data_IF_518355212302
#
_entry.id   IF_518355212302
#
_cell.length_a   1.000
_cell.length_b   1.000
_cell.length_c   1.000
_cell.angle_alpha   90.00
_cell.angle_beta   90.00
_cell.angle_gamma   90.00
#
_symmetry.space_group_name_H-M   'P 1'
#
loop_
_entity.id
_entity.type
_entity.pdbx_description
1 polymer ?
#
# COMPACT_ATOMS: atom_id res chain seq x y z
N UNK A 1 -18.62 15.96 -20.42
CA UNK A 1 -18.82 15.26 -19.59
C UNK A 1 -19.07 15.29 -18.46
N UNK A 2 -20.27 14.49 -17.36
CA UNK A 2 -19.64 14.77 -16.01
C UNK A 2 -19.51 13.37 -15.92
N UNK A 3 -18.92 13.69 -14.45
CA UNK A 3 -18.67 11.99 -13.88
C UNK A 3 -19.87 11.03 -13.68
N UNK A 4 -20.74 11.53 -13.26
CA UNK A 4 -21.72 10.69 -13.34
C UNK A 4 -22.62 9.80 -14.26
N UNK A 5 -22.64 11.04 -15.63
CA UNK A 5 -22.42 10.43 -17.02
C UNK A 5 -21.68 9.40 -17.28
N UNK A 6 -20.27 9.73 -17.02
CA UNK A 6 -19.26 8.69 -17.30
C UNK A 6 -19.02 7.12 -16.80
N UNK A 7 -19.75 7.67 -15.70
CA UNK A 7 -19.81 5.84 -14.58
C UNK A 7 -21.22 5.24 -15.61
N UNK A 8 -22.30 5.92 -15.64
CA UNK A 8 -23.48 5.10 -16.43
C UNK A 8 -23.14 4.91 -17.52
N UNK A 9 -22.05 5.90 -18.61
CA UNK A 9 -21.86 5.29 -19.85
C UNK A 9 -20.71 3.48 -20.10
N UNK A 10 -19.76 3.55 -18.93
CA UNK A 10 -19.06 2.40 -18.56
C UNK A 10 -19.49 1.71 -18.42
N UNK A 11 -20.94 1.60 -17.43
CA UNK A 11 -21.47 0.24 -16.49
C UNK A 11 -22.61 0.26 -17.75
N UNK A 12 -22.76 0.91 -18.47
CA UNK A 12 -23.95 -0.34 -19.52
C UNK A 12 -23.88 -0.22 -20.63
N UNK A 13 -22.67 -0.57 -20.84
CA UNK A 13 -21.74 -1.35 -21.84
C UNK A 13 -20.62 -2.47 -20.88
N UNK A 14 -20.62 -2.63 -19.39
CA UNK A 14 -19.95 -3.45 -18.85
C UNK A 14 -20.57 -4.67 -18.89
N UNK A 15 -19.85 -5.44 -19.42
CA UNK A 15 -20.47 -7.20 -19.37
C UNK A 15 -20.42 -7.46 -17.58
N UNK A 16 -20.95 -8.55 -17.19
CA UNK A 16 -20.73 -9.04 -16.03
C UNK A 16 -19.04 -9.44 -15.70
N UNK A 17 -18.10 -9.76 -16.70
CA UNK A 17 -16.95 -10.12 -16.25
C UNK A 17 -16.40 -8.80 -16.06
N UNK A 18 -16.18 -7.95 -16.44
CA UNK A 18 -16.17 -6.28 -15.98
C UNK A 18 -16.56 -5.76 -15.01
N UNK A 19 -17.69 -5.95 -14.29
CA UNK A 19 -18.24 -5.81 -12.93
C UNK A 19 -17.36 -6.66 -11.66
N UNK A 20 -17.23 -8.00 -12.26
CA UNK A 20 -16.65 -8.77 -11.44
C UNK A 20 -15.13 -8.22 -11.37
N UNK A 21 -14.28 -8.01 -12.30
CA UNK A 21 -13.43 -7.49 -12.13
C UNK A 21 -13.10 -6.41 -11.73
N UNK A 22 -14.05 -5.20 -11.67
CA UNK A 22 -14.38 -4.09 -10.75
C UNK A 22 -14.13 -4.13 -9.32
N UNK A 23 -15.02 -4.98 -8.84
CA UNK A 23 -15.58 -5.55 -7.44
C UNK A 23 -13.50 -6.31 -7.01
N UNK A 24 -13.04 -6.95 -7.95
CA UNK A 24 -12.17 -7.33 -7.06
C UNK A 24 -11.10 -6.50 -7.26
N UNK A 25 -11.29 -5.46 -8.23
CA UNK A 25 -10.18 -4.13 -8.10
C UNK A 25 -10.31 -3.49 -6.80
N UNK A 26 -11.57 -3.16 -6.47
CA UNK A 26 -12.08 -2.28 -5.01
C UNK A 26 -11.71 -2.88 -4.13
N UNK A 27 -12.15 -4.44 -4.16
CA UNK A 27 -11.19 -5.28 -2.58
C UNK A 27 -10.01 -5.22 -2.91
N UNK A 28 -9.34 -5.35 -3.49
CA UNK A 28 -8.11 -5.72 -3.37
C UNK A 28 -7.38 -4.10 -3.07
N UNK A 29 -7.96 -2.59 -3.11
CA UNK A 29 -7.51 -1.74 -3.02
C UNK A 29 -8.07 -1.16 -1.52
N UNK A 30 -9.19 -2.14 -1.12
CA UNK A 30 -9.76 -1.77 0.15
C UNK A 30 -8.55 -2.67 1.24
N UNK A 31 -7.88 -3.79 0.88
CA UNK A 31 -7.27 -4.85 1.30
C UNK A 31 -5.79 -3.90 1.40
N UNK A 32 -5.14 -3.46 0.00
CA UNK A 32 -4.19 -2.40 0.05
C UNK A 32 -4.28 -1.06 1.13
N UNK A 33 -5.10 -1.11 0.65
CA UNK A 33 -5.17 0.58 1.69
C UNK A 33 -5.78 0.22 2.83
N UNK A 34 -6.06 -0.21 3.84
CA UNK A 34 -6.35 -0.92 4.84
C UNK A 34 -6.11 -1.98 5.26
N UNK A 35 -6.59 -3.05 5.83
CA UNK A 35 -5.77 -3.83 6.95
C UNK A 35 -4.55 -4.42 6.50
N UNK A 36 -4.72 -5.20 5.15
CA UNK A 36 -3.94 -5.87 4.68
C UNK A 36 -2.45 -5.75 5.00
N UNK A 37 -1.89 -4.55 4.23
CA UNK A 37 -0.61 -3.68 4.21
C UNK A 37 -0.08 -3.62 5.31
N UNK A 38 -0.65 -3.37 6.54
CA UNK A 38 -0.03 -2.61 7.67
C UNK A 38 -0.25 -3.90 8.79
N UNK A 39 -1.23 -4.97 8.69
CA UNK A 39 -0.97 -5.82 9.49
C UNK A 39 0.52 -7.30 9.10
N UNK A 40 -0.28 -7.62 7.75
CA UNK A 40 0.32 -8.66 7.00
C UNK A 40 1.80 -8.73 7.08
N UNK A 41 1.72 -7.51 6.51
CA UNK A 41 3.79 -7.30 6.13
C UNK A 41 4.85 -7.07 7.41
N UNK A 42 4.25 -6.76 8.44
CA UNK A 42 4.90 -6.66 9.80
C UNK A 42 4.90 -7.81 10.93
N UNK A 43 3.41 -8.49 10.53
CA UNK A 43 3.67 -9.58 11.16
C UNK A 43 4.63 -10.72 10.48
N UNK A 44 4.73 -10.86 9.38
CA UNK A 44 5.56 -11.75 8.52
C UNK A 44 6.90 -11.77 8.68
N UNK A 45 7.32 -10.30 9.02
CA UNK A 45 8.64 -9.87 9.51
C UNK A 45 8.92 -10.39 10.68
N UNK A 46 8.26 -9.82 11.71
CA UNK A 46 8.45 -10.59 13.18
C UNK A 46 8.24 -11.86 13.71
N UNK A 47 7.13 -12.55 12.71
CA UNK A 47 7.41 -14.05 12.31
C UNK A 47 8.45 -14.83 12.03
N UNK A 48 8.98 -14.07 11.11
CA UNK A 48 10.27 -14.74 10.54
C UNK A 48 11.51 -14.38 11.10
N UNK A 49 11.62 -12.97 11.93
CA UNK A 49 12.83 -13.08 12.68
C UNK A 49 12.56 -13.91 14.35
N UNK A 50 11.57 -14.11 14.43
CA UNK A 50 11.05 -15.13 15.63
C UNK A 50 11.83 -16.52 15.25
N UNK A 51 11.39 -17.17 14.07
CA UNK A 51 11.43 -18.61 13.71
C UNK A 51 12.61 -18.53 13.43
N UNK A 52 13.62 -17.82 13.02
CA UNK A 52 14.80 -17.66 12.59
C UNK A 52 16.14 -17.09 13.35
N UNK A 53 16.80 -18.49 13.98
CA UNK A 53 17.94 -17.65 15.13
C UNK A 53 19.10 -17.44 14.38
N UNK A 54 20.11 -16.63 15.28
CA UNK A 54 21.40 -16.53 14.99
C UNK A 54 21.08 -15.08 14.08
N UNK A 55 22.38 -15.05 12.93
CA UNK A 55 22.74 -14.25 12.46
C UNK A 55 22.41 -14.30 11.22
N UNK A 56 21.58 -15.16 10.69
CA UNK A 56 20.68 -15.61 9.30
C UNK A 56 19.35 -14.88 9.34
N UNK A 57 18.92 -14.59 10.31
CA UNK A 57 17.57 -14.07 10.30
C UNK A 57 17.62 -12.39 9.98
N UNK A 58 18.82 -12.15 9.77
CA UNK A 58 19.26 -10.73 8.96
C UNK A 58 18.95 -10.72 7.79
N UNK A 59 20.02 -11.61 6.55
CA UNK A 59 19.41 -11.74 5.16
C UNK A 59 17.97 -12.41 4.69
N UNK A 60 17.40 -13.34 5.68
CA UNK A 60 16.89 -14.04 5.36
C UNK A 60 14.89 -13.34 5.95
N UNK A 61 15.18 -12.11 6.79
CA UNK A 61 14.33 -11.23 6.87
C UNK A 61 13.79 -10.28 5.51
N UNK A 62 15.40 -9.69 5.56
CA UNK A 62 15.43 -8.66 4.68
C UNK A 62 15.38 -8.75 2.81
N UNK A 63 15.15 -10.48 2.68
CA UNK A 63 14.90 -10.83 1.67
C UNK A 63 13.68 -10.82 1.20
N UNK A 64 13.00 -12.11 2.40
CA UNK A 64 11.95 -11.58 2.68
C UNK A 64 10.30 -10.87 2.48
N UNK A 65 11.25 -9.45 3.22
CA UNK A 65 10.95 -8.32 3.12
C UNK A 65 10.65 -7.63 1.56
N UNK A 66 11.91 -8.06 1.40
CA UNK A 66 11.89 -7.25 -0.41
C UNK A 66 10.92 -8.29 -0.93
N UNK A 67 11.16 -9.42 -1.18
CA UNK A 67 10.47 -10.45 -2.40
C UNK A 67 8.94 -10.19 -1.82
N UNK A 68 8.30 -10.21 -0.95
CA UNK A 68 6.95 -10.07 -0.36
C UNK A 68 6.46 -8.56 -0.45
N UNK A 69 7.01 -7.55 -0.39
CA UNK A 69 6.54 -6.13 -0.17
C UNK A 69 6.36 -5.51 -2.21
N UNK A 70 8.32 -6.15 -2.77
CA UNK A 70 7.75 -6.17 -4.26
C UNK A 70 6.77 -6.68 -4.92
N UNK A 71 6.83 -8.24 -4.81
CA UNK A 71 5.20 -8.76 -5.46
C UNK A 71 3.65 -8.24 -4.85
N UNK A 72 3.37 -7.91 -3.20
CA UNK A 72 2.46 -7.30 -3.18
C UNK A 72 2.46 -5.93 -3.76
N UNK A 73 3.03 -5.21 -4.46
CA UNK A 73 3.01 -3.62 -4.36
C UNK A 73 3.36 -3.98 -6.55
N UNK A 74 4.18 -4.90 -6.78
CA UNK A 74 3.41 -5.16 -8.28
C UNK A 74 1.92 -5.55 -8.69
N UNK A 75 1.57 -6.09 -7.94
CA UNK A 75 0.15 -6.08 -8.02
C UNK A 75 -0.63 -5.58 -7.43
N UNK A 76 -0.34 -4.63 -6.76
CA UNK A 76 -1.29 -3.61 -6.40
C UNK A 76 -1.30 -2.36 -7.55
N UNK A 77 -0.10 -2.14 -7.48
CA UNK A 77 0.04 -1.12 -9.20
C UNK A 77 -0.60 -1.73 -10.82
N UNK A 78 -0.54 -2.79 -10.70
CA UNK A 78 -0.65 -3.19 -11.63
C UNK A 78 -2.45 -3.53 -12.10
N UNK A 79 -3.03 -3.67 -10.65
CA UNK A 79 -4.78 -3.90 -10.34
C UNK A 79 -4.82 -2.62 -10.56
N UNK A 80 -4.19 -1.21 -10.18
CA UNK A 80 -5.04 0.04 -9.93
C UNK A 80 -4.44 0.21 -11.53
N UNK A 81 -3.32 0.35 -12.73
CA UNK A 81 -3.57 0.72 -13.86
C UNK A 81 -4.59 -0.29 -14.61
N UNK A 82 -4.77 -1.70 -14.30
CA UNK A 82 -5.77 -2.34 -15.01
C UNK A 82 -6.92 -1.97 -14.41
N UNK A 83 -7.44 -1.67 -13.50
CA UNK A 83 -9.22 -0.82 -13.22
C UNK A 83 -9.09 0.13 -14.14
N UNK A 84 -7.86 1.13 -13.52
CA UNK A 84 -8.32 2.62 -15.15
C UNK A 84 -8.20 2.62 -16.29
N UNK A 85 -7.43 0.90 -16.99
CA UNK A 85 -7.82 1.23 -17.76
C UNK A 85 -9.54 0.55 -18.73
N UNK A 86 -10.07 -0.11 -17.72
CA UNK A 86 -10.91 -1.00 -17.65
C UNK A 86 -12.62 0.29 -18.16
N UNK A 87 -12.14 0.91 -17.34
CA UNK A 87 -13.39 2.13 -16.89
C UNK A 87 -12.27 3.59 -17.91
N UNK A 88 -12.20 3.66 -18.92
CA UNK A 88 -11.60 4.81 -19.22
C UNK A 88 -12.26 6.05 -19.46
N UNK A 89 -13.35 6.03 -19.95
CA UNK A 89 -14.49 7.03 -19.65
C UNK A 89 -14.46 7.67 -18.60
N UNK A 90 -14.59 6.94 -17.45
CA UNK A 90 -14.56 7.40 -16.02
C UNK A 90 -13.61 7.47 -15.51
N UNK A 91 -12.45 7.42 -15.75
CA UNK A 91 -10.86 7.98 -15.40
C UNK A 91 -10.78 9.02 -15.91
N UNK A 92 -11.26 9.66 -17.11
CA UNK A 92 -11.02 10.64 -18.03
C UNK A 92 -11.57 11.71 -17.35
N UNK A 93 -12.87 11.50 -17.17
CA UNK A 93 -14.04 12.44 -16.53
C UNK A 93 -13.72 12.25 -15.03
N UNK A 94 -12.67 11.99 -14.24
CA UNK A 94 -12.13 12.00 -13.08
C UNK A 94 -11.16 13.36 -13.29
N UNK A 95 -10.30 12.43 -14.02
CA UNK A 95 -9.30 13.50 -14.37
C UNK A 95 -9.82 15.21 -14.96
N UNK A 96 -10.44 15.25 -15.66
CA UNK A 96 -11.02 16.72 -15.88
C UNK A 96 -11.37 17.60 -14.56
N UNK A 97 -12.24 16.12 -14.13
CA UNK A 97 -12.90 16.87 -12.50
C UNK A 97 -12.03 17.81 -11.59
N UNK A 98 -10.73 16.54 -11.31
CA UNK A 98 -9.52 17.08 -10.78
C UNK A 98 -8.45 18.28 -11.13
N UNK A 99 -8.17 17.97 -12.72
CA UNK A 99 -7.81 18.96 -13.25
C UNK A 99 -8.45 20.67 -12.99
N UNK A 100 -9.71 20.64 -13.34
CA UNK A 100 -10.19 21.80 -12.91
C UNK A 100 -10.48 22.30 -11.51
N UNK A 101 -10.31 21.47 -10.60
CA UNK A 101 -10.14 22.13 -9.26
C UNK A 101 -8.69 22.35 -8.88
N UNK A 102 -7.64 21.95 -9.52
CA UNK A 102 -6.25 22.60 -9.07
C UNK A 102 -5.61 23.49 -9.77
N UNK A 103 -4.92 24.78 -9.37
CA UNK A 103 -4.11 25.53 -10.34
C UNK A 103 -2.55 24.40 -10.56
N UNK A 104 -2.04 23.64 -10.04
CA UNK A 104 -1.06 22.90 -9.90
C UNK A 104 -1.67 21.17 -10.10
N UNK A 105 -0.94 20.65 -11.29
CA UNK A 105 -1.03 19.53 -11.59
C UNK A 105 0.21 18.74 -10.76
N UNK A 106 0.00 17.28 -10.07
CA UNK A 106 1.42 16.97 -9.64
C UNK A 106 2.66 16.19 -10.52
N UNK A 107 3.63 16.43 -10.15
CA UNK A 107 4.83 16.34 -11.49
C UNK A 107 5.05 14.86 -11.29
N UNK A 108 5.36 14.80 -12.68
CA UNK A 108 5.16 13.47 -12.86
C UNK A 108 6.76 12.64 -11.86
N UNK A 109 6.62 11.31 -11.82
CA UNK A 109 7.28 10.25 -11.06
C UNK A 109 8.55 10.47 -11.53
N UNK A 110 8.92 10.72 -12.97
CA UNK A 110 10.30 10.96 -12.99
C UNK A 110 10.70 12.11 -12.59
N UNK A 111 10.33 13.33 -12.31
CA UNK A 111 10.46 14.42 -11.74
C UNK A 111 10.65 14.85 -10.18
N UNK A 112 10.08 13.85 -9.81
CA UNK A 112 10.29 13.44 -8.06
C UNK A 112 11.63 13.00 -7.78
N UNK A 113 11.73 14.17 -6.67
CA UNK A 113 13.75 13.89 -5.96
C UNK A 113 13.20 12.10 -5.35
N UNK A 114 14.79 11.73 -5.07
CA UNK A 114 14.42 10.27 -4.86
C UNK A 114 13.68 10.19 -3.20
N UNK A 115 14.30 11.30 -2.49
CA UNK A 115 13.19 11.60 -0.93
C UNK A 115 11.84 11.40 -1.30
N UNK A 116 11.29 11.85 -2.25
CA UNK A 116 9.86 12.05 -2.49
C UNK A 116 9.34 10.98 -2.92
N UNK A 117 10.15 10.26 -3.51
CA UNK A 117 10.07 8.81 -4.32
C UNK A 117 9.85 7.92 -3.35
N UNK A 118 10.97 7.72 -2.23
CA UNK A 118 10.67 6.80 -1.12
C UNK A 118 9.56 7.18 -0.32
N UNK A 119 9.13 8.61 0.07
CA UNK A 119 7.90 8.98 0.99
C UNK A 119 6.96 8.62 0.21
N UNK A 120 6.55 8.81 -0.89
CA UNK A 120 5.19 8.64 -1.72
C UNK A 120 5.14 6.85 -1.35
N UNK A 121 6.22 6.05 -1.94
CA UNK A 121 6.04 4.82 -2.24
C UNK A 121 6.02 4.13 -0.91
N UNK A 122 6.49 4.42 0.30
CA UNK A 122 6.36 4.22 1.55
C UNK A 122 5.46 4.08 2.04
N UNK A 123 4.88 5.42 1.98
CA UNK A 123 3.46 5.54 3.01
C UNK A 123 2.25 5.51 2.15
N UNK A 124 2.22 5.88 0.75
CA UNK A 124 0.93 5.64 0.16
C UNK A 124 0.80 4.36 -0.86
N UNK A 125 1.82 3.56 -1.16
CA UNK A 125 2.33 1.92 -1.88
C UNK A 125 2.41 2.71 -3.79
N UNK A 126 2.41 1.82 -4.20
CA UNK A 126 2.66 1.50 -5.84
C UNK A 126 1.19 2.14 -6.54
N UNK A 127 0.06 1.71 -6.28
CA UNK A 127 -1.19 2.37 -6.61
C UNK A 127 -1.45 4.16 -6.35
N UNK A 128 -1.02 4.87 -5.35
CA UNK A 128 -0.60 5.97 -5.66
C UNK A 128 0.31 6.63 -6.63
N UNK A 129 1.58 5.70 -6.88
CA UNK A 129 2.06 6.30 -7.86
C UNK A 129 1.17 6.11 -9.31
N UNK A 130 1.03 4.82 -9.34
CA UNK A 130 0.21 4.68 -10.94
C UNK A 130 -1.39 5.92 -11.11
N UNK A 131 -1.73 6.19 -9.46
CA UNK A 131 -3.05 7.42 -10.29
C UNK A 131 -2.13 8.53 -10.50
N UNK A 132 -0.93 8.75 -9.37
CA UNK A 132 -0.46 10.54 -10.04
C UNK A 132 0.26 9.72 -11.39
N UNK A 133 0.76 9.18 -11.86
CA UNK A 133 0.78 8.61 -13.53
C UNK A 133 0.16 8.78 -14.34
N UNK A 134 -1.30 8.17 -14.09
CA UNK A 134 -2.24 8.49 -14.38
C UNK A 134 -2.91 10.14 -15.10
N UNK A 135 -2.46 10.28 -13.85
CA UNK A 135 -2.89 11.89 -13.89
C UNK A 135 -1.84 13.10 -14.01
N UNK A 136 -0.87 12.73 -14.02
CA UNK A 136 0.44 13.84 -14.37
C UNK A 136 -0.06 13.68 -16.04
N UNK A 137 -0.04 12.65 -16.80
CA UNK A 137 0.05 12.58 -18.15
C UNK A 137 -1.02 12.46 -18.68
N UNK A 138 -1.93 12.45 -18.06
CA UNK A 138 -3.76 12.17 -19.15
C UNK A 138 -4.16 11.20 -19.03
N UNK A 139 -2.96 9.89 -19.50
CA UNK A 139 -3.48 8.66 -20.11
C UNK A 139 -3.65 7.29 -19.49
N UNK A 140 -4.46 6.80 -19.77
CA UNK A 140 -4.62 5.50 -18.77
C UNK A 140 -3.94 4.25 -19.66
N UNK A 141 -3.53 3.65 -19.10
CA UNK A 141 -3.08 2.21 -19.89
C UNK A 141 -1.92 1.46 -19.18
N UNK A 142 -2.01 0.35 -19.08
CA UNK A 142 -0.90 -0.65 -18.41
C UNK A 142 0.33 -0.51 -19.09
N UNK A 143 0.63 -0.79 -20.20
CA UNK A 143 1.95 -0.97 -20.80
C UNK A 143 2.62 0.28 -20.67
N UNK A 144 1.81 1.26 -20.67
CA UNK A 144 2.59 2.65 -20.59
C UNK A 144 3.19 2.96 -19.26
N UNK A 145 2.69 2.82 -18.27
CA UNK A 145 3.10 2.89 -16.55
C UNK A 145 3.38 1.63 -16.13
N UNK A 146 3.63 0.38 -16.87
CA UNK A 146 4.53 -0.76 -15.91
C UNK A 146 5.57 -0.24 -15.62
N UNK A 147 6.95 0.24 -16.35
CA UNK A 147 7.68 0.32 -15.63
C UNK A 147 7.64 1.43 -14.26
N UNK A 148 6.78 2.32 -13.90
CA UNK A 148 6.69 3.26 -13.23
C UNK A 148 6.40 2.44 -11.97
N UNK A 149 5.50 1.27 -12.45
CA UNK A 149 4.88 0.46 -11.48
C UNK A 149 6.02 -0.48 -10.63
N UNK A 150 7.05 -0.96 -11.35
CA UNK A 150 7.86 -1.59 -11.67
C UNK A 150 8.91 -1.01 -10.68
N UNK A 151 9.48 0.11 -11.02
CA UNK A 151 10.52 0.86 -10.41
C UNK A 151 9.71 0.89 -9.04
N UNK A 152 8.75 1.49 -8.58
CA UNK A 152 8.22 1.56 -7.69
C UNK A 152 7.71 0.87 -6.79
N UNK A 153 7.59 -0.32 -6.98
CA UNK A 153 7.56 -1.56 -6.58
C UNK A 153 8.82 -2.24 -5.87
N UNK A 154 9.92 -1.76 -6.77
CA UNK A 154 11.15 -2.80 -6.31
C UNK A 154 12.10 -1.53 -5.27
N UNK A 155 11.32 -0.10 -5.16
CA UNK A 155 11.92 0.84 -4.18
C UNK A 155 11.52 0.36 -3.00
N UNK A 156 10.07 0.31 -3.05
CA UNK A 156 9.07 0.05 -1.90
C UNK A 156 9.49 -1.30 -1.10
N UNK A 157 9.74 -2.52 -2.02
CA UNK A 157 10.44 -3.76 -1.31
C UNK A 157 11.80 -3.08 -0.85
N UNK A 158 12.96 -2.87 -1.63
CA UNK A 158 14.20 -2.30 -1.14
C UNK A 158 13.96 -1.74 0.15
N UNK A 159 13.60 -0.83 0.52
CA UNK A 159 13.06 0.21 1.71
C UNK A 159 12.64 -0.93 2.64
N UNK A 160 11.47 -1.95 2.32
CA UNK A 160 11.03 -2.82 3.16
C UNK A 160 12.04 -4.00 3.52
N UNK A 161 12.65 -4.15 2.72
CA UNK A 161 13.59 -5.31 2.90
C UNK A 161 15.22 -4.70 3.81
N UNK A 162 15.35 -2.98 3.69
CA UNK A 162 16.21 -2.94 4.33
C UNK A 162 16.25 -2.00 5.79
N UNK A 163 14.70 -2.42 6.34
CA UNK A 163 14.07 -2.06 7.58
C UNK A 163 14.03 -3.47 8.13
N UNK A 164 13.28 -4.42 7.49
CA UNK A 164 13.34 -5.74 7.97
C UNK A 164 14.64 -6.48 8.09
N UNK A 165 15.95 -6.04 7.78
CA UNK A 165 17.21 -6.50 7.90
C UNK A 165 17.48 -5.59 9.25
N UNK A 166 17.44 -4.35 9.72
CA UNK A 166 17.88 -3.62 10.64
C UNK A 166 17.39 -4.00 11.79
N UNK A 167 15.64 -4.40 11.39
CA UNK A 167 15.12 -4.74 12.74
C UNK A 167 15.15 -6.58 12.83
N UNK A 168 16.00 -7.08 12.46
CA UNK A 168 16.17 -8.32 12.52
C UNK A 168 17.67 -8.62 13.27
N UNK A 169 18.77 -7.21 12.84
CA UNK A 169 19.69 -7.04 13.27
C UNK A 169 19.86 -6.83 14.94
N UNK A 170 18.51 -6.02 15.29
CA UNK A 170 18.32 -5.15 16.32
C UNK A 170 17.86 -6.41 17.43
N UNK A 171 16.89 -7.09 17.28
CA UNK A 171 16.53 -8.38 17.53
C UNK A 171 17.42 -9.44 17.55
N UNK A 172 18.69 -9.55 16.79
CA UNK A 172 19.54 -10.98 16.93
C UNK A 172 20.50 -9.88 18.56
N UNK A 173 21.05 -9.02 18.17
CA UNK A 173 21.66 -8.27 19.34
C UNK A 173 21.25 -8.09 20.62
N UNK A 174 19.71 -7.73 20.65
CA UNK A 174 18.32 -8.21 21.86
C UNK A 174 18.86 -9.32 22.48
N UNK A 175 18.66 -10.51 21.60
CA UNK A 175 18.59 -11.95 21.90
C UNK A 175 20.04 -12.34 22.82
N UNK A 176 21.26 -11.45 22.35
CA UNK A 176 22.65 -11.80 22.63
C UNK A 176 22.57 -10.91 24.34
N UNK A 177 21.85 -10.08 24.53
CA UNK A 177 22.21 -9.26 25.39
C UNK A 177 21.37 -9.61 26.71
N UNK A 178 21.89 -10.51 27.99
CA UNK A 178 21.39 -11.07 29.01
C UNK A 178 19.79 -10.65 29.15
N UNK A 179 20.36 -9.01 29.65
CA UNK A 179 18.84 -8.30 30.28
C UNK A 179 18.23 -7.59 29.29
N UNK A 180 18.46 -7.92 27.49
CA UNK A 180 17.80 -7.91 26.85
C UNK A 180 15.98 -8.69 26.30
N UNK A 181 17.16 -10.12 26.39
CA UNK A 181 16.60 -11.17 25.54
C UNK A 181 14.96 -11.53 26.04
N UNK A 182 14.98 -11.43 27.28
CA UNK A 182 13.50 -11.63 27.50
C UNK A 182 12.44 -10.50 26.50
N UNK A 183 12.68 -9.83 26.97
CA UNK A 183 12.03 -8.29 26.23
C UNK A 183 11.90 -8.27 25.05
N UNK A 184 13.21 -8.53 23.79
CA UNK A 184 13.03 -9.05 22.89
C UNK A 184 12.43 -10.25 22.45
N UNK A 185 12.80 -11.50 22.91
CA UNK A 185 11.48 -12.78 22.86
C UNK A 185 10.19 -12.16 23.32
N UNK A 186 9.72 -11.58 23.94
CA UNK A 186 8.08 -11.01 24.32
C UNK A 186 7.65 -10.14 23.25
N UNK A 187 8.59 -9.17 22.97
CA UNK A 187 8.20 -8.23 21.77
C UNK A 187 8.04 -9.10 20.10
N UNK A 188 8.81 -10.05 20.08
CA UNK A 188 9.05 -10.68 18.99
C UNK A 188 7.95 -11.89 18.96
N UNK A 189 7.34 -12.29 20.33
CA UNK A 189 5.67 -13.36 20.73
C UNK A 189 4.56 -12.04 20.19
N UNK A 190 4.70 -11.03 20.24
CA UNK A 190 3.43 -9.83 20.39
C UNK A 190 2.99 -9.50 19.14
N UNK A 191 4.31 -9.27 18.21
CA UNK A 191 4.02 -8.81 17.09
C UNK A 191 4.38 -9.79 15.94
N UNK A 192 4.94 -11.00 16.14
CA UNK A 192 4.55 -12.46 15.30
C UNK A 192 3.48 -12.95 15.89
N UNK A 193 2.56 -12.22 16.75
CA UNK A 193 0.81 -12.26 16.94
C UNK A 193 0.14 -12.07 15.67
N UNK A 194 -0.92 -12.44 14.55
CA UNK A 194 -1.71 -11.99 14.16
C UNK A 194 -2.64 -10.71 14.76
N UNK A 195 -3.58 -11.49 15.47
CA UNK A 195 -4.76 -11.24 16.57
C UNK A 195 -3.96 -9.86 17.23
N UNK A 196 -2.68 -9.36 16.90
CA UNK A 196 -2.12 -8.33 17.46
C UNK A 196 -2.69 -7.27 17.02
N UNK A 197 -2.24 -7.10 15.31
CA UNK A 197 -2.89 -6.54 14.35
C UNK A 197 -3.83 -5.84 14.28
N UNK A 198 -4.41 -7.34 14.18
CA UNK A 198 -5.97 -7.33 13.81
C UNK A 198 -6.50 -6.54 14.66
N UNK A 199 -6.46 -6.77 16.24
CA UNK A 199 -6.65 -5.90 17.29
C UNK A 199 -6.65 -4.46 17.17
N UNK A 200 -5.25 -4.00 16.94
CA UNK A 200 -4.64 -2.74 16.76
C UNK A 200 -5.85 -1.74 15.99
N UNK A 201 -6.11 -2.52 14.04
CA UNK A 201 -6.95 -2.33 13.52
C UNK A 201 -8.58 -1.91 13.93
N UNK A 202 -8.96 -3.04 14.66
CA UNK A 202 -10.11 -3.00 15.16
C UNK A 202 -10.75 -1.61 16.17
N UNK A 203 -9.67 -1.25 17.31
CA UNK A 203 -9.64 -0.23 17.96
C UNK A 203 -9.16 1.23 17.33
N UNK A 204 -8.55 1.49 15.94
CA UNK A 204 -8.64 2.21 15.58
C UNK A 204 -9.49 2.77 14.52
N UNK A 205 -10.36 1.59 14.55
CA UNK A 205 -11.36 1.94 13.48
C UNK A 205 -12.54 1.69 14.74
N UNK A 206 -12.56 1.91 15.94
CA UNK A 206 -13.29 2.39 16.92
C UNK A 206 -13.35 3.68 17.31
N UNK A 207 -12.09 3.92 17.38
CA UNK A 207 -11.86 5.65 18.26
C UNK A 207 -12.12 6.32 16.66
N UNK A 208 -11.58 6.06 15.40
CA UNK A 208 -12.15 6.61 14.35
C UNK A 208 -13.69 7.41 14.37
N UNK A 209 -14.29 6.19 14.40
CA UNK A 209 -16.02 5.94 14.79
C UNK A 209 -16.40 6.78 15.78
N UNK A 210 -15.80 6.76 16.98
CA UNK A 210 -16.09 7.10 18.11
C UNK A 210 -16.24 9.01 18.13
N UNK A 211 -14.25 9.51 17.55
CA UNK A 211 -14.16 10.93 17.13
C UNK A 211 -15.39 11.16 15.89
N UNK A 212 -15.94 10.86 15.17
CA UNK A 212 -17.34 11.20 14.04
C UNK A 212 -18.19 11.72 14.85
N UNK A 213 -18.50 10.72 15.91
CA UNK A 213 -20.03 10.67 16.58
C UNK A 213 -20.10 12.04 17.76
N UNK A 214 -18.84 12.21 17.86
CA UNK A 214 -18.35 13.40 18.65
C UNK A 214 -18.34 14.81 18.10
N UNK A 215 -17.52 15.01 16.98
CA UNK A 215 -17.79 15.99 15.67
C UNK A 215 -19.39 16.13 15.39
N UNK A 216 -20.21 14.99 15.16
CA UNK A 216 -21.72 15.30 14.91
C UNK A 216 -22.72 16.02 15.84
N UNK A 217 -22.52 15.56 16.86
CA UNK A 217 -22.98 16.19 18.04
C UNK A 217 -22.68 17.70 18.80
N UNK A 218 -21.32 18.15 18.02
CA UNK A 218 -20.80 19.95 18.17
C UNK A 218 -21.52 21.13 17.61
N UNK A 219 -22.09 20.37 16.06
CA UNK A 219 -22.70 21.36 14.90
C UNK A 219 -24.01 21.31 14.93
N UNK A 220 -25.26 20.87 15.96
CA UNK A 220 -26.41 21.32 16.32
C UNK A 220 -26.39 22.14 17.92
#
# INVERSE_FOLDING_TARGET
MTLRAAVSADFRVATWNLRLALVAVVGWLAYEWGAGNETFTPWLLAKIIRDTRGASAIPITAAIGFGFTTLQQLASGFTALTGFSIFDRTAKAAWQTLRGQRDTLPGEWSGLGVFAKCALVFGLGTTAVALIQIVSTGRVGVRRHARVVVQSALLCGTMVGAIGGLVASVAVLGRNVHSLSGATEWALRVLGNPLFWVGLLLAGAAINLLRRKDSSHTND
#
